data_IF_796188802291
#
_entry.id   IF_796188802291
#
_cell.length_a   1.000
_cell.length_b   1.000
_cell.length_c   1.000
_cell.angle_alpha   90.00
_cell.angle_beta   90.00
_cell.angle_gamma   90.00
#
_symmetry.space_group_name_H-M   'P 1'
#
loop_
_entity.id
_entity.type
_entity.pdbx_description
1 polymer ?
#
# COMPACT_ATOMS: atom_id res chain seq x y z
N UNK A 1 -54.77 70.62 87.31
CA UNK A 1 -54.39 69.75 88.40
C UNK A 1 -53.31 68.93 86.78
N UNK A 2 -52.31 67.99 87.58
CA UNK A 2 -51.86 66.78 88.01
C UNK A 2 -51.74 65.86 86.67
N UNK A 3 -50.72 65.14 86.72
CA UNK A 3 -49.37 64.74 87.05
C UNK A 3 -48.49 63.96 86.05
N UNK A 4 -47.65 63.46 86.39
CA UNK A 4 -46.76 62.04 85.44
C UNK A 4 -47.56 61.13 85.48
N UNK A 5 -46.79 60.36 84.48
CA UNK A 5 -45.71 60.03 84.18
C UNK A 5 -45.58 59.60 82.21
N UNK A 6 -44.70 58.88 81.69
CA UNK A 6 -43.13 58.34 82.39
C UNK A 6 -42.37 57.77 80.97
N UNK A 7 -41.55 56.98 81.17
CA UNK A 7 -40.77 55.86 80.15
C UNK A 7 -41.21 54.33 80.10
N UNK A 8 -40.78 53.47 78.97
CA UNK A 8 -40.32 52.37 79.01
C UNK A 8 -39.66 52.11 77.69
N UNK A 9 -38.81 52.01 77.28
CA UNK A 9 -38.52 51.08 76.43
C UNK A 9 -38.46 49.36 76.23
N UNK A 10 -38.84 49.05 74.90
CA UNK A 10 -38.57 47.76 74.57
C UNK A 10 -37.58 47.23 72.87
N UNK A 11 -36.60 46.53 73.47
CA UNK A 11 -35.92 46.09 72.62
C UNK A 11 -36.25 45.33 71.83
N UNK A 12 -36.41 44.95 70.49
CA UNK A 12 -36.97 44.04 69.83
C UNK A 12 -35.08 43.58 68.92
N UNK A 13 -34.65 42.18 69.37
CA UNK A 13 -33.62 42.07 68.33
C UNK A 13 -33.95 41.21 67.62
N UNK A 14 -34.00 41.50 66.26
CA UNK A 14 -34.05 40.74 64.85
C UNK A 14 -33.52 41.17 64.09
N UNK A 15 -32.00 41.24 64.27
CA UNK A 15 -31.26 41.60 63.19
C UNK A 15 -30.17 40.66 63.01
N UNK A 16 -29.96 39.85 64.02
CA UNK A 16 -28.64 39.14 63.82
C UNK A 16 -28.83 37.18 63.84
N UNK A 17 -29.70 36.55 63.38
CA UNK A 17 -30.28 35.54 63.15
C UNK A 17 -29.98 35.17 61.71
N UNK A 18 -30.43 36.01 61.04
CA UNK A 18 -30.32 36.12 59.75
C UNK A 18 -28.93 36.39 58.74
N UNK A 19 -28.38 36.63 59.13
CA UNK A 19 -26.99 36.85 58.73
C UNK A 19 -26.02 35.86 58.93
N UNK A 20 -25.99 35.28 60.08
CA UNK A 20 -25.30 33.87 60.23
C UNK A 20 -25.80 32.58 59.60
N UNK A 21 -27.07 32.40 58.94
CA UNK A 21 -27.39 31.44 58.47
C UNK A 21 -27.24 31.49 56.93
N UNK A 22 -26.80 32.88 56.10
CA UNK A 22 -26.45 33.61 54.94
C UNK A 22 -24.83 32.84 54.85
N UNK A 23 -23.99 33.20 56.07
CA UNK A 23 -22.56 32.59 55.86
C UNK A 23 -22.46 31.57 55.89
N UNK A 24 -23.20 30.69 56.84
CA UNK A 24 -22.81 29.35 56.93
C UNK A 24 -23.25 27.98 55.61
N UNK A 25 -24.22 29.01 54.90
CA UNK A 25 -24.63 28.39 53.79
C UNK A 25 -23.12 28.60 52.81
N UNK A 26 -22.97 29.57 53.11
CA UNK A 26 -21.47 30.45 52.19
C UNK A 26 -20.58 29.26 52.13
N UNK A 27 -20.11 29.19 53.43
CA UNK A 27 -19.26 28.69 53.93
C UNK A 27 -19.14 26.90 53.55
N UNK A 28 -20.27 26.28 53.39
CA UNK A 28 -21.15 24.71 53.03
C UNK A 28 -20.29 24.65 51.85
N UNK A 29 -21.01 25.59 51.25
CA UNK A 29 -20.76 25.71 49.35
C UNK A 29 -19.19 25.73 48.85
N UNK A 30 -18.88 26.78 49.39
CA UNK A 30 -17.26 26.48 49.04
C UNK A 30 -16.47 25.24 49.50
N UNK A 31 -16.76 24.24 51.16
CA UNK A 31 -15.86 23.53 51.48
C UNK A 31 -16.60 22.25 49.95
N UNK A 32 -17.83 22.41 49.35
CA UNK A 32 -18.16 20.99 48.91
C UNK A 32 -17.40 21.33 47.46
N UNK A 33 -17.58 22.63 47.01
CA UNK A 33 -16.62 23.10 45.04
C UNK A 33 -14.79 22.69 45.75
N UNK A 34 -14.50 22.98 47.15
CA UNK A 34 -12.88 22.71 47.30
C UNK A 34 -12.45 20.99 47.45
N UNK A 35 -13.57 20.06 47.97
CA UNK A 35 -13.57 18.78 47.86
C UNK A 35 -13.52 18.93 46.81
N UNK A 36 -14.84 18.53 46.00
CA UNK A 36 -14.91 18.78 44.22
C UNK A 36 -14.02 18.70 43.75
N UNK A 37 -13.17 20.18 43.76
CA UNK A 37 -11.84 20.18 42.57
C UNK A 37 -10.67 19.48 42.92
N UNK A 38 -10.41 19.03 44.52
CA UNK A 38 -9.32 17.88 45.34
C UNK A 38 -9.95 16.31 44.57
N UNK A 39 -10.89 16.39 44.29
CA UNK A 39 -10.93 15.32 44.10
C UNK A 39 -10.92 15.17 42.58
N UNK A 40 -11.24 15.91 41.18
CA UNK A 40 -11.06 16.03 40.02
C UNK A 40 -9.12 16.70 39.84
N UNK A 41 -8.58 16.97 40.69
CA UNK A 41 -7.23 16.56 40.91
C UNK A 41 -6.48 15.28 41.33
N UNK A 42 -6.51 14.47 42.15
CA UNK A 42 -6.80 13.15 41.98
C UNK A 42 -7.00 12.25 41.20
N UNK A 43 -7.87 12.39 40.34
CA UNK A 43 -8.40 11.30 39.15
C UNK A 43 -7.67 11.95 38.02
N UNK A 44 -6.37 13.01 38.30
CA UNK A 44 -5.43 13.40 36.95
C UNK A 44 -4.35 12.80 36.96
N UNK A 45 -4.13 12.20 38.45
CA UNK A 45 -2.53 11.80 38.42
C UNK A 45 -3.32 10.03 37.73
N UNK A 46 -3.74 9.50 37.15
CA UNK A 46 -3.51 8.54 36.15
C UNK A 46 -2.25 8.64 35.91
N UNK A 47 -1.55 7.56 36.58
CA UNK A 47 -0.20 6.66 36.30
C UNK A 47 0.00 6.68 34.32
N UNK A 48 -0.07 7.93 33.59
CA UNK A 48 0.52 7.27 32.08
C UNK A 48 1.79 6.24 32.30
N UNK A 49 1.20 4.90 32.14
CA UNK A 49 2.28 3.88 32.05
C UNK A 49 2.31 3.82 30.84
N UNK A 50 3.33 4.49 30.59
CA UNK A 50 4.58 4.43 29.08
C UNK A 50 5.22 3.08 28.99
N UNK A 51 4.43 2.69 28.28
CA UNK A 51 4.61 1.32 27.90
C UNK A 51 5.58 1.52 26.55
N UNK A 52 6.88 0.70 27.29
CA UNK A 52 8.35 1.08 26.68
C UNK A 52 8.44 0.26 25.21
N UNK A 53 8.25 1.52 24.67
CA UNK A 53 8.20 0.97 23.18
C UNK A 53 9.42 0.49 22.64
N UNK A 54 9.97 -0.84 22.69
CA UNK A 54 11.14 -1.75 22.41
C UNK A 54 11.06 -1.10 21.13
N UNK A 55 12.29 -0.39 20.44
CA UNK A 55 12.52 0.00 19.15
C UNK A 55 13.03 -0.73 18.17
N UNK A 56 13.88 -1.30 18.46
CA UNK A 56 13.62 -2.62 17.64
C UNK A 56 12.86 -3.46 16.89
N UNK A 57 11.83 -3.74 18.31
CA UNK A 57 10.72 -4.46 17.95
C UNK A 57 9.78 -3.64 16.25
N UNK A 58 9.89 -2.49 16.03
CA UNK A 58 9.61 -1.74 15.35
C UNK A 58 9.46 -2.19 13.45
N UNK A 59 10.80 -2.69 13.80
CA UNK A 59 11.68 -3.30 12.50
C UNK A 59 11.11 -4.74 12.21
N UNK A 60 11.24 -5.43 13.38
CA UNK A 60 10.58 -6.90 13.20
C UNK A 60 9.47 -7.16 12.26
N UNK A 61 9.00 -8.03 11.75
CA UNK A 61 8.48 -8.81 10.67
C UNK A 61 7.03 -8.95 11.89
N UNK A 62 5.98 -8.29 12.17
CA UNK A 62 4.77 -8.14 12.53
C UNK A 62 4.51 -9.55 12.55
N UNK A 63 3.75 -10.04 13.63
CA UNK A 63 3.06 -11.46 13.83
C UNK A 63 1.80 -11.83 12.52
N UNK A 64 2.14 -12.46 12.01
CA UNK A 64 1.54 -12.96 11.00
C UNK A 64 0.27 -13.49 11.14
N UNK A 65 0.41 -14.30 12.73
CA UNK A 65 -0.40 -15.08 12.65
C UNK A 65 -0.71 -16.79 12.47
N UNK A 66 -1.74 -17.12 11.68
CA UNK A 66 -1.30 -18.64 10.68
C UNK A 66 -1.53 -17.83 9.17
N UNK A 67 -1.07 -16.34 8.75
CA UNK A 67 -0.75 -15.60 7.50
C UNK A 67 0.19 -16.87 7.13
N UNK A 68 0.74 -17.07 5.82
CA UNK A 68 1.60 -17.34 5.26
C UNK A 68 2.26 -16.60 3.93
N UNK A 69 3.55 -16.51 3.84
CA UNK A 69 3.69 -15.88 2.56
C UNK A 69 3.26 -16.94 1.40
N UNK A 70 2.54 -16.49 0.02
CA UNK A 70 1.97 -17.35 -1.21
C UNK A 70 2.43 -17.10 -2.63
N UNK A 71 4.42 -16.55 -2.61
CA UNK A 71 5.40 -16.62 -3.32
C UNK A 71 5.67 -18.00 -3.77
N UNK A 72 5.83 -19.02 -3.13
CA UNK A 72 6.50 -20.13 -3.76
C UNK A 72 5.13 -20.89 -4.34
N UNK A 73 5.39 -21.61 -5.77
CA UNK A 73 4.42 -22.38 -6.05
C UNK A 73 4.11 -23.56 -5.61
N UNK A 74 2.75 -23.82 -5.65
CA UNK A 74 2.33 -25.36 -4.74
C UNK A 74 2.23 -25.92 -5.53
N UNK A 75 1.90 -26.42 -6.44
CA UNK A 75 1.65 -27.42 -7.44
C UNK A 75 2.87 -27.59 -8.51
N UNK A 76 3.34 -28.58 -9.51
CA UNK A 76 4.43 -29.38 -10.36
C UNK A 76 4.27 -27.86 -11.52
N UNK A 77 5.06 -26.78 -11.28
CA UNK A 77 5.15 -25.09 -12.07
C UNK A 77 6.76 -25.75 -12.66
N UNK A 78 6.25 -26.29 -14.32
CA UNK A 78 7.59 -26.36 -14.80
C UNK A 78 8.31 -25.14 -15.55
N UNK A 79 9.54 -24.87 -15.68
CA UNK A 79 10.51 -24.25 -16.35
C UNK A 79 9.87 -23.94 -17.56
N UNK A 80 10.33 -22.83 -18.11
CA UNK A 80 9.49 -22.31 -19.19
C UNK A 80 10.48 -22.94 -20.21
N UNK A 81 9.75 -23.35 -21.58
CA UNK A 81 9.75 -24.36 -22.14
C UNK A 81 10.95 -23.77 -23.05
N UNK A 82 12.05 -24.65 -23.88
CA UNK A 82 13.29 -24.64 -24.46
C UNK A 82 13.11 -23.44 -25.66
N UNK A 83 11.75 -23.39 -26.61
CA UNK A 83 11.57 -21.99 -27.42
C UNK A 83 10.93 -21.23 -27.04
N UNK A 84 10.30 -20.31 -27.79
CA UNK A 84 9.23 -19.05 -26.96
C UNK A 84 8.30 -18.22 -28.36
N UNK A 85 7.12 -18.45 -27.85
CA UNK A 85 6.16 -17.83 -29.52
C UNK A 85 7.10 -16.81 -30.00
N UNK A 86 7.95 -15.64 -28.88
CA UNK A 86 8.32 -13.92 -29.88
C UNK A 86 9.03 -13.28 -28.26
N UNK A 87 8.58 -12.34 -28.50
CA UNK A 87 9.32 -10.91 -27.25
C UNK A 87 7.89 -10.13 -27.19
N UNK A 88 7.98 -10.24 -25.95
CA UNK A 88 7.21 -9.43 -25.13
C UNK A 88 7.90 -7.96 -25.06
N UNK A 89 7.78 -6.92 -25.38
CA UNK A 89 8.00 -5.82 -25.02
C UNK A 89 6.94 -4.81 -24.47
N UNK A 90 6.50 -4.48 -23.15
CA UNK A 90 5.66 -3.86 -22.03
C UNK A 90 6.33 -1.95 -21.95
N UNK A 91 5.53 -1.23 -22.00
CA UNK A 91 5.66 -0.23 -21.37
C UNK A 91 4.61 -0.01 -19.65
N UNK A 92 5.05 0.03 -18.87
CA UNK A 92 4.98 0.30 -17.16
C UNK A 92 4.22 1.95 -17.29
N UNK A 93 2.99 2.13 -17.27
CA UNK A 93 2.89 3.44 -16.77
C UNK A 93 2.24 3.63 -15.32
N UNK A 94 1.96 4.88 -15.40
CA UNK A 94 1.71 5.54 -13.70
C UNK A 94 3.06 5.75 -12.77
N UNK A 95 2.22 5.74 -11.68
CA UNK A 95 3.25 5.93 -10.23
C UNK A 95 3.61 4.86 -10.03
N UNK A 96 4.99 4.63 -9.47
CA UNK A 96 5.73 3.22 -9.10
C UNK A 96 5.42 2.38 -8.62
N UNK A 97 4.58 2.12 -7.50
CA UNK A 97 3.28 1.24 -7.63
C UNK A 97 2.43 0.54 -8.31
N UNK A 98 1.93 1.54 -9.29
CA UNK A 98 1.31 0.97 -10.33
C UNK A 98 2.40 0.36 -11.96
N UNK A 99 3.09 1.11 -11.38
CA UNK A 99 4.20 0.55 -12.47
C UNK A 99 4.84 -1.15 -11.72
N UNK A 100 5.21 -0.86 -10.27
CA UNK A 100 5.57 -2.41 -9.63
C UNK A 100 4.72 -3.27 -10.02
N UNK A 101 2.97 -3.14 -9.64
CA UNK A 101 2.23 -3.95 -10.56
C UNK A 101 1.90 -4.05 -11.72
N UNK A 102 2.49 -3.33 -12.39
CA UNK A 102 2.29 -3.58 -14.24
C UNK A 102 3.74 -4.70 -14.27
N UNK A 103 4.55 -4.08 -13.68
CA UNK A 103 5.84 -5.29 -13.99
C UNK A 103 5.29 -7.25 -13.61
N UNK A 104 4.57 -6.98 -12.35
CA UNK A 104 4.34 -8.21 -12.00
C UNK A 104 3.20 -9.02 -12.90
N UNK A 105 2.35 -8.30 -13.59
CA UNK A 105 1.53 -8.38 -14.88
C UNK A 105 2.25 -8.16 -16.23
N UNK A 106 3.04 -8.24 -16.30
CA UNK A 106 4.10 -8.49 -17.51
C UNK A 106 4.78 -9.53 -17.43
N UNK A 107 5.61 -10.08 -16.23
CA UNK A 107 5.58 -11.15 -16.14
C UNK A 107 4.98 -12.58 -16.48
N UNK A 108 3.68 -12.41 -15.74
CA UNK A 108 2.46 -13.32 -15.77
C UNK A 108 2.19 -13.34 -17.15
N UNK A 109 1.88 -12.23 -17.70
CA UNK A 109 1.84 -12.26 -19.17
C UNK A 109 2.68 -12.79 -20.52
N UNK A 110 3.95 -12.85 -19.94
CA UNK A 110 4.89 -13.18 -20.91
C UNK A 110 5.17 -14.58 -20.64
N UNK A 111 4.56 -15.41 -19.28
CA UNK A 111 4.67 -16.82 -18.89
C UNK A 111 3.25 -17.44 -19.69
N UNK A 112 2.00 -16.75 -19.97
CA UNK A 112 1.01 -17.38 -20.10
C UNK A 112 0.87 -16.93 -21.16
N UNK A 113 1.73 -16.53 -22.25
CA UNK A 113 2.28 -16.47 -23.89
C UNK A 113 3.12 -17.59 -24.11
N UNK A 114 3.57 -17.98 -23.03
CA UNK A 114 5.47 -18.33 -23.30
C UNK A 114 6.12 -17.65 -24.41
N UNK A 115 6.55 -16.27 -24.10
CA UNK A 115 6.98 -15.22 -24.50
C UNK A 115 8.62 -15.32 -23.72
N UNK A 116 9.49 -14.86 -24.36
CA UNK A 116 10.24 -13.97 -24.23
C UNK A 116 10.39 -12.75 -23.76
N UNK A 117 10.48 -12.16 -22.13
CA UNK A 117 10.00 -11.03 -21.76
C UNK A 117 11.23 -10.23 -21.93
N UNK A 118 10.74 -9.08 -22.62
CA UNK A 118 12.07 -7.75 -22.78
C UNK A 118 12.00 -6.91 -21.31
N UNK A 119 13.51 -6.85 -20.29
CA UNK A 119 13.25 -6.00 -20.05
C UNK A 119 12.19 -4.69 -19.57
N UNK A 120 11.14 -4.32 -18.81
CA UNK A 120 9.92 -3.68 -18.74
C UNK A 120 10.62 -2.12 -19.03
N UNK A 121 10.22 -1.45 -19.97
CA UNK A 121 9.88 -0.07 -20.09
C UNK A 121 9.27 0.64 -18.79
N UNK A 122 9.62 1.48 -18.25
CA UNK A 122 8.75 2.32 -17.47
C UNK A 122 8.52 3.88 -17.68
N UNK A 123 7.58 4.56 -17.59
CA UNK A 123 7.08 6.03 -18.14
C UNK A 123 7.38 6.91 -16.93
N UNK A 124 8.31 7.57 -17.60
CA UNK A 124 9.29 8.91 -17.03
C UNK A 124 8.15 10.23 -16.55
N UNK A 125 7.09 10.25 -17.38
CA UNK A 125 6.16 11.51 -17.55
C UNK A 125 5.33 11.53 -17.12
N UNK A 126 4.53 10.73 -15.79
CA UNK A 126 3.33 10.77 -15.03
C UNK A 126 3.22 12.10 -14.07
N UNK A 127 4.55 12.12 -13.17
CA UNK A 127 4.57 12.57 -12.02
C UNK A 127 5.91 12.83 -11.51
N UNK A 128 6.47 12.53 -11.87
CA UNK A 128 8.24 12.42 -10.83
C UNK A 128 9.18 12.98 -11.87
N UNK A 129 9.26 12.66 -13.07
CA UNK A 129 10.37 13.21 -14.65
C UNK A 129 11.37 12.27 -14.46
N UNK A 130 11.18 11.17 -13.80
CA UNK A 130 12.96 10.21 -13.18
C UNK A 130 13.03 9.48 -14.67
N UNK A 131 13.78 9.73 -15.06
CA UNK A 131 14.60 9.06 -16.45
C UNK A 131 15.45 7.88 -16.04
N UNK A 132 15.68 7.72 -15.11
CA UNK A 132 16.30 6.22 -14.72
C UNK A 132 16.23 4.81 -14.97
N UNK A 133 14.14 4.94 -15.69
CA UNK A 133 14.12 3.71 -16.15
C UNK A 133 14.38 2.40 -15.41
N UNK A 134 14.18 1.30 -15.83
CA UNK A 134 14.05 0.03 -15.21
C UNK A 134 15.18 -0.30 -14.26
N UNK A 135 16.78 0.11 -15.05
CA UNK A 135 18.08 -0.46 -14.65
C UNK A 135 18.48 0.46 -13.38
N UNK A 136 17.95 1.84 -13.07
CA UNK A 136 18.35 2.87 -12.14
C UNK A 136 17.48 2.53 -10.82
N UNK A 137 16.35 1.59 -11.27
CA UNK A 137 14.92 2.06 -10.06
C UNK A 137 15.44 -0.21 -9.50
N UNK A 138 16.00 -0.67 -10.19
CA UNK A 138 15.56 -2.12 -9.96
C UNK A 138 16.86 -2.94 -10.25
N UNK A 139 17.18 -3.63 -8.96
CA UNK A 139 18.35 -5.04 -9.88
C UNK A 139 18.17 -5.79 -11.30
N UNK A 140 18.58 -5.55 -11.88
CA UNK A 140 18.62 -6.23 -13.32
C UNK A 140 18.96 -8.04 -13.30
N UNK A 141 20.20 -7.80 -12.37
CA UNK A 141 20.70 -9.20 -12.36
C UNK A 141 20.07 -10.01 -11.44
N UNK A 142 19.67 -9.49 -10.28
CA UNK A 142 18.88 -9.79 -8.98
C UNK A 142 17.21 -10.79 -9.98
N UNK A 143 16.42 -9.57 -10.60
CA UNK A 143 15.60 -9.88 -11.06
C UNK A 143 15.37 -11.32 -12.28
N UNK A 144 16.29 -11.26 -13.23
CA UNK A 144 16.44 -12.13 -14.00
C UNK A 144 16.61 -13.26 -13.45
N UNK A 145 17.74 -13.41 -12.82
CA UNK A 145 17.88 -14.90 -11.57
C UNK A 145 16.68 -15.12 -10.97
N UNK A 146 16.00 -14.22 -10.30
CA UNK A 146 14.83 -14.94 -9.33
C UNK A 146 14.23 -15.54 -10.30
N UNK A 147 13.53 -15.09 -11.49
CA UNK A 147 12.46 -15.34 -12.64
C UNK A 147 12.72 -16.45 -13.42
N UNK A 148 14.52 -17.12 -13.43
CA UNK A 148 15.19 -17.61 -14.77
C UNK A 148 14.25 -19.17 -14.60
N UNK A 149 13.63 -19.86 -13.50
CA UNK A 149 12.59 -21.00 -13.57
C UNK A 149 11.10 -20.70 -14.18
N UNK A 150 10.42 -19.06 -14.11
CA UNK A 150 9.77 -18.81 -14.58
C UNK A 150 9.13 -18.19 -15.76
N UNK A 151 9.91 -17.75 -15.96
CA UNK A 151 9.71 -16.74 -17.62
C UNK A 151 11.30 -16.61 -17.88
N UNK A 152 11.21 -16.52 -19.46
CA UNK A 152 12.68 -16.29 -20.29
C UNK A 152 12.98 -14.38 -19.97
N UNK A 153 13.92 -13.58 -19.78
CA UNK A 153 14.01 -12.51 -19.77
C UNK A 153 15.47 -12.07 -20.58
N UNK A 154 15.20 -11.02 -21.46
CA UNK A 154 16.35 -10.22 -22.29
C UNK A 154 16.52 -8.53 -21.74
N UNK A 155 17.82 -8.31 -22.05
CA UNK A 155 17.46 -6.81 -21.89
C UNK A 155 17.57 -6.09 -23.01
N UNK A 156 17.56 -7.29 -23.89
CA UNK A 156 16.87 -6.20 -25.61
C UNK A 156 16.40 -7.76 -26.38
N UNK A 157 15.81 -6.98 -27.18
CA UNK A 157 15.22 -7.93 -28.54
C UNK A 157 16.99 -8.26 -29.14
N UNK A 158 17.04 -9.62 -29.40
CA UNK A 158 18.85 -9.61 -30.41
C UNK A 158 18.38 -9.60 -31.66
N UNK A 159 19.29 -8.73 -32.19
CA UNK A 159 19.85 -8.52 -33.27
C UNK A 159 20.27 -9.71 -34.94
N UNK A 160 19.25 -10.35 -35.46
CA UNK A 160 19.51 -11.43 -36.19
C UNK A 160 20.32 -10.57 -37.58
N UNK A 161 21.41 -11.78 -37.73
CA UNK A 161 22.19 -11.25 -38.56
C UNK A 161 22.15 -12.51 -39.78
N UNK A 162 21.59 -11.70 -40.99
CA UNK A 162 21.19 -12.28 -42.09
C UNK A 162 21.86 -12.08 -43.43
N UNK A 163 22.88 -12.51 -44.09
CA UNK A 163 23.25 -12.24 -45.50
C UNK A 163 24.15 -10.79 -45.00
N UNK A 164 25.06 -10.73 -44.22
CA UNK A 164 25.69 -9.62 -43.38
C UNK A 164 25.06 -8.31 -43.11
N UNK A 165 23.76 -8.59 -43.51
CA UNK A 165 22.93 -7.30 -42.94
C UNK A 165 22.49 -7.79 -41.83
N UNK A 166 22.31 -6.50 -40.75
CA UNK A 166 21.08 -6.72 -39.77
C UNK A 166 20.11 -6.75 -39.73
N UNK A 167 19.18 -7.01 -39.38
CA UNK A 167 18.03 -7.38 -39.57
C UNK A 167 17.16 -6.88 -37.81
N UNK A 168 17.12 -5.60 -37.51
CA UNK A 168 16.09 -5.33 -35.94
C UNK A 168 14.41 -5.68 -36.23
N UNK A 169 14.47 -6.39 -35.19
CA UNK A 169 12.87 -7.08 -34.86
C UNK A 169 12.20 -5.57 -34.20
N UNK A 170 11.41 -5.38 -35.07
CA UNK A 170 10.70 -4.26 -34.52
C UNK A 170 9.05 -4.91 -33.99
N UNK A 171 9.35 -4.29 -32.51
CA UNK A 171 8.02 -4.82 -32.42
C UNK A 171 6.19 -4.36 -32.45
N UNK A 172 5.64 -5.08 -32.76
CA UNK A 172 3.75 -4.65 -33.65
C UNK A 172 3.18 -4.05 -32.18
N UNK A 173 3.18 -2.48 -31.98
CA UNK A 173 2.37 -1.82 -31.34
C UNK A 173 1.04 -2.09 -31.21
N UNK A 174 0.45 -2.41 -29.88
CA UNK A 174 -1.26 -2.83 -29.26
C UNK A 174 -1.07 -2.12 -27.68
N UNK A 175 -2.40 -1.69 -28.03
CA UNK A 175 -3.28 -1.35 -26.98
C UNK A 175 -4.06 -2.58 -26.60
N UNK A 176 -3.73 -2.84 -24.91
CA UNK A 176 -4.41 -3.93 -24.48
C UNK A 176 -6.06 -3.35 -23.85
N UNK A 177 -7.01 -4.55 -24.11
CA UNK A 177 -7.84 -3.70 -23.22
C UNK A 177 -7.56 -3.38 -21.90
N UNK A 178 -8.77 -2.80 -21.17
CA UNK A 178 -8.10 -2.68 -20.15
C UNK A 178 -9.01 -4.24 -18.90
N UNK A 179 -8.66 -4.43 -17.80
CA UNK A 179 -8.53 -5.95 -17.66
C UNK A 179 -8.30 -6.82 -18.40
N UNK A 180 -8.17 -7.04 -19.36
CA UNK A 180 -8.06 -8.02 -20.38
C UNK A 180 -7.74 -9.47 -19.75
N UNK A 181 -8.91 -10.55 -19.86
CA UNK A 181 -8.68 -12.16 -19.76
C UNK A 181 -7.84 -12.52 -20.32
N UNK A 182 -7.28 -13.27 -19.97
CA UNK A 182 -6.52 -14.47 -20.16
C UNK A 182 -6.63 -15.11 -21.45
N UNK A 183 -7.63 -15.19 -22.18
CA UNK A 183 -8.52 -15.61 -23.23
C UNK A 183 -7.32 -14.70 -24.10
N UNK A 184 -7.55 -13.36 -23.82
CA UNK A 184 -6.86 -12.37 -25.07
C UNK A 184 -5.58 -12.74 -25.37
N UNK A 185 -4.73 -13.15 -24.24
CA UNK A 185 -3.68 -13.11 -24.22
C UNK A 185 -2.91 -14.46 -25.15
N UNK A 186 -3.83 -15.37 -24.58
CA UNK A 186 -3.38 -16.88 -25.69
C UNK A 186 -3.67 -16.84 -26.98
N UNK A 187 -4.94 -15.90 -27.16
CA UNK A 187 -5.75 -15.86 -28.60
C UNK A 187 -4.97 -14.58 -29.20
N UNK A 188 -5.35 -13.40 -29.65
CA UNK A 188 -5.25 -12.38 -30.07
C UNK A 188 -3.29 -12.22 -30.05
N UNK A 189 -3.23 -11.57 -28.55
CA UNK A 189 -1.95 -11.43 -28.34
C UNK A 189 -0.54 -12.02 -28.62
N UNK A 190 -1.12 -13.35 -28.57
CA UNK A 190 -0.11 -14.78 -29.44
C UNK A 190 -0.34 -15.27 -30.51
N UNK A 191 -1.61 -14.84 -31.12
CA UNK A 191 -1.38 -14.55 -32.57
C UNK A 191 -0.54 -13.51 -33.55
N UNK A 192 -0.76 -12.18 -33.10
CA UNK A 192 0.30 -11.53 -33.24
C UNK A 192 1.82 -11.41 -32.74
N UNK A 193 2.15 -12.03 -31.75
CA UNK A 193 3.21 -12.31 -31.55
C UNK A 193 3.50 -13.50 -32.47
N UNK A 194 3.16 -14.48 -32.92
CA UNK A 194 3.59 -15.29 -34.32
C UNK A 194 4.04 -14.68 -35.23
N UNK A 195 2.77 -13.64 -35.88
CA UNK A 195 2.92 -12.75 -37.08
C UNK A 195 4.13 -12.01 -37.19
N UNK A 196 4.75 -11.28 -35.91
CA UNK A 196 5.18 -10.04 -35.77
C UNK A 196 6.78 -10.65 -35.18
N UNK A 197 6.58 -11.95 -34.67
CA UNK A 197 8.18 -12.29 -33.67
C UNK A 197 7.98 -11.60 -32.96
N UNK A 198 7.76 -9.64 -32.79
CA UNK A 198 7.65 -9.49 -31.05
C UNK A 198 6.59 -8.49 -31.01
N UNK A 199 5.53 -7.89 -30.24
CA UNK A 199 4.95 -7.13 -29.61
C UNK A 199 5.02 -6.53 -28.78
N UNK A 200 4.60 -5.00 -28.82
CA UNK A 200 4.85 -4.02 -27.69
C UNK A 200 3.41 -3.40 -27.32
N UNK A 201 3.08 -4.14 -25.76
CA UNK A 201 1.93 -3.46 -24.67
C UNK A 201 2.09 -2.33 -24.67
N UNK A 202 1.13 -1.07 -24.99
CA UNK A 202 1.47 0.30 -24.02
C UNK A 202 0.36 0.83 -24.55
N UNK A 203 0.00 1.35 -23.39
CA UNK A 203 -0.01 1.67 -22.18
C UNK A 203 -0.53 0.67 -21.04
N UNK A 204 0.83 -0.01 -20.42
CA UNK A 204 0.57 -1.50 -19.56
C UNK A 204 0.09 -1.07 -18.38
N UNK A 205 -0.69 -0.01 -17.54
CA UNK A 205 -1.12 -0.29 -16.67
C UNK A 205 -2.63 -0.98 -16.62
N UNK A 206 -3.17 -1.76 -15.28
CA UNK A 206 -4.48 -2.45 -15.33
C UNK A 206 -4.64 -3.16 -16.83
N UNK A 207 -3.90 -3.61 -17.20
CA UNK A 207 -4.21 -4.38 -18.55
C UNK A 207 -4.54 -6.39 -19.02
N UNK A 208 -3.76 -6.87 -17.25
CA UNK A 208 -4.08 -8.52 -17.37
C UNK A 208 -4.99 -7.96 -16.09
N UNK A 209 -6.13 -9.00 -16.08
CA UNK A 209 -7.51 -9.33 -14.87
C UNK A 209 -6.83 -9.50 -13.90
N UNK A 210 -7.06 -8.75 -13.27
CA UNK A 210 -6.86 -9.40 -11.35
C UNK A 210 -7.52 -10.12 -10.93
N UNK A 211 -8.57 -10.75 -11.26
CA UNK A 211 -8.99 -11.70 -10.82
C UNK A 211 -9.15 -13.05 -11.50
N UNK A 212 -8.27 -14.10 -10.84
CA UNK A 212 -8.01 -15.48 -12.28
C UNK A 212 -7.76 -16.54 -11.19
N UNK A 213 -8.48 -17.39 -11.79
CA UNK A 213 -8.74 -19.06 -11.42
C UNK A 213 -8.10 -19.54 -10.78
N UNK A 214 -6.33 -19.78 -11.41
CA UNK A 214 -5.49 -20.29 -11.42
C UNK A 214 -4.67 -19.77 -10.55
N UNK A 215 -4.32 -20.16 -9.31
CA UNK A 215 -3.63 -19.94 -7.91
C UNK A 215 -2.08 -19.73 -8.21
N UNK A 216 -1.55 -20.24 -8.85
CA UNK A 216 -0.42 -20.04 -9.40
C UNK A 216 0.60 -19.01 -10.27
N UNK A 217 -0.43 -18.14 -11.16
CA UNK A 217 -0.50 -17.28 -11.35
C UNK A 217 -0.73 -15.71 -10.73
N UNK A 218 -1.26 -15.59 -9.60
CA UNK A 218 -1.51 -15.33 -8.44
C UNK A 218 0.27 -15.48 -8.08
N UNK A 219 0.48 -16.41 -7.42
CA UNK A 219 1.49 -16.68 -6.72
C UNK A 219 3.08 -16.52 -7.78
N UNK A 220 2.81 -16.36 -8.29
CA UNK A 220 4.21 -15.92 -9.52
C UNK A 220 3.65 -14.06 -9.53
N UNK A 221 2.77 -13.77 -9.87
CA UNK A 221 2.46 -12.04 -9.20
C UNK A 221 3.20 -11.73 -7.96
N UNK A 222 2.65 -12.23 -6.91
CA UNK A 222 4.03 -12.18 -5.15
C UNK A 222 4.99 -12.48 -6.03
N UNK A 223 5.68 -14.01 -6.27
CA UNK A 223 7.10 -14.00 -6.02
C UNK A 223 7.80 -12.68 -7.07
N UNK A 224 7.17 -12.00 -8.26
CA UNK A 224 7.76 -11.07 -8.60
C UNK A 224 7.93 -9.73 -7.71
N UNK A 225 6.48 -9.51 -6.90
CA UNK A 225 6.82 -8.42 -6.34
C UNK A 225 7.37 -8.18 -5.16
N UNK A 226 7.87 -9.56 -4.25
CA UNK A 226 8.34 -10.14 -3.11
C UNK A 226 9.61 -10.13 -3.11
N UNK A 227 10.08 -11.03 -4.02
CA UNK A 227 11.62 -11.58 -4.48
C UNK A 227 12.00 -11.22 -5.80
N UNK A 228 11.52 -10.59 -7.06
CA UNK A 228 12.61 -10.44 -7.70
C UNK A 228 12.36 -8.61 -8.57
N UNK A 229 11.91 -7.61 -7.53
CA UNK A 229 11.86 -6.35 -7.63
C UNK A 229 12.33 -5.84 -6.27
#
# INVERSE_FOLDING_TARGET
>A
MRSRAGHRHQLKKSGVKAMFGRLSIAVIVLVICVISLLSTIKSTSRSFSQSEIKVDNLWNTASSGEWRPSSAPRTAWPPPSKGTNGYLRVRCNGGLNQQRSAICNAVLAARIMNATLVLPELDANSFWHDDSGFRGIYDVEHFIKSLRYDVKIVERIPEIRKNGKIKKIKAFQIRPPRDAPISWYTTFASEKMKEHSAIYLTPFSHRLAEEIDNPEYQRLRCRVNYHAL
#
